data_IF_023546999447
#
_entry.id   IF_023546999447
#
_cell.length_a   1.000
_cell.length_b   1.000
_cell.length_c   1.000
_cell.angle_alpha   90.00
_cell.angle_beta   90.00
_cell.angle_gamma   90.00
#
_symmetry.space_group_name_H-M   'P 1'
#
loop_
_entity.id
_entity.type
_entity.pdbx_description
1 polymer ?
#
# COMPACT_ATOMS: atom_id res chain seq x y z
N UNK A 1 14.55 15.74 -21.07
CA UNK A 1 14.50 14.08 -20.68
C UNK A 1 13.76 13.91 -19.76
N UNK A 2 12.38 13.62 -19.27
CA UNK A 2 12.09 13.97 -17.83
C UNK A 2 12.63 12.21 -17.45
N UNK A 3 12.82 12.57 -15.58
CA UNK A 3 13.04 10.90 -15.31
C UNK A 3 12.21 10.40 -14.42
N UNK A 4 11.95 8.69 -14.77
CA UNK A 4 10.92 8.49 -14.04
C UNK A 4 11.50 7.83 -12.69
N UNK A 5 10.87 7.54 -11.46
CA UNK A 5 11.21 7.41 -10.23
C UNK A 5 10.12 6.07 -10.05
N UNK A 6 10.65 4.69 -10.03
CA UNK A 6 9.71 3.99 -9.33
C UNK A 6 10.22 3.59 -7.99
N UNK A 7 8.80 3.22 -6.79
CA UNK A 7 9.03 2.95 -5.51
C UNK A 7 8.03 1.64 -5.69
N UNK A 8 8.78 1.01 -4.89
CA UNK A 8 8.00 -0.50 -4.89
C UNK A 8 7.75 -0.34 -3.12
N UNK A 9 6.98 -0.63 -2.71
CA UNK A 9 6.46 -0.53 -1.42
C UNK A 9 5.46 -1.89 -1.02
N UNK A 10 6.01 -2.27 0.26
CA UNK A 10 5.22 -3.19 0.89
C UNK A 10 4.92 -3.29 2.51
N UNK A 11 3.77 -3.74 2.97
CA UNK A 11 3.58 -3.44 4.73
C UNK A 11 4.00 -4.32 5.46
N UNK A 12 4.94 -4.61 5.80
CA UNK A 12 5.38 -5.92 7.23
C UNK A 12 5.19 -5.18 8.47
N UNK A 13 4.20 -4.57 8.49
CA UNK A 13 3.67 -3.77 10.11
C UNK A 13 3.03 -4.84 10.79
N UNK A 14 2.75 -6.13 10.14
CA UNK A 14 1.76 -7.28 10.27
C UNK A 14 0.38 -6.91 10.63
N UNK A 15 -0.06 -5.34 10.76
CA UNK A 15 -1.87 -4.96 10.62
C UNK A 15 -1.69 -4.58 9.41
N UNK A 16 -3.44 -4.40 8.77
CA UNK A 16 -3.62 -3.41 6.89
C UNK A 16 -3.20 -1.78 7.71
N UNK A 17 -3.06 -1.11 6.20
CA UNK A 17 -3.03 0.31 6.79
C UNK A 17 -3.33 0.93 5.61
N UNK A 18 -3.60 2.11 5.99
CA UNK A 18 -3.65 3.24 4.86
C UNK A 18 -2.16 4.21 4.64
N UNK A 19 -1.89 4.17 3.57
CA UNK A 19 -0.93 4.66 3.25
C UNK A 19 -0.64 5.91 2.33
N UNK A 20 0.11 6.88 2.79
CA UNK A 20 0.10 8.22 1.51
C UNK A 20 1.27 8.46 1.27
N UNK A 21 1.41 8.48 -0.10
CA UNK A 21 2.71 8.93 -0.70
C UNK A 21 3.08 10.52 -0.99
N UNK A 22 3.87 11.35 -0.71
CA UNK A 22 4.03 12.67 -0.64
C UNK A 22 5.64 13.01 -0.93
N UNK A 23 5.71 13.91 -1.53
CA UNK A 23 7.13 14.28 -1.69
C UNK A 23 7.82 15.25 -0.32
N UNK A 24 8.95 15.86 -0.27
CA UNK A 24 9.22 17.29 -0.08
C UNK A 24 9.25 17.98 -0.10
N UNK A 25 8.79 19.25 0.12
CA UNK A 25 8.27 20.60 0.18
C UNK A 25 9.04 20.87 -1.17
N UNK A 26 9.03 21.90 -2.25
CA UNK A 26 9.94 22.44 -3.18
C UNK A 26 10.24 23.64 -2.15
N UNK A 27 11.57 24.28 -2.43
CA UNK A 27 12.17 25.22 -2.10
C UNK A 27 11.55 26.79 -2.84
N UNK A 28 10.59 27.34 -1.55
CA UNK A 28 10.06 28.18 -2.45
C UNK A 28 11.07 29.88 -1.94
N UNK A 29 11.16 30.69 -2.83
CA UNK A 29 11.98 32.01 -2.39
C UNK A 29 11.06 33.20 -2.98
N UNK A 30 11.76 34.35 -2.83
CA UNK A 30 11.00 35.64 -2.96
C UNK A 30 9.33 35.74 -2.98
N UNK A 31 9.25 35.70 -1.44
CA UNK A 31 7.66 36.04 -1.17
C UNK A 31 6.71 34.88 -1.70
N UNK A 32 7.15 33.71 -2.41
CA UNK A 32 6.07 33.32 -2.93
C UNK A 32 5.15 32.77 -2.00
N UNK A 33 4.57 33.16 -0.94
CA UNK A 33 3.56 32.62 0.09
C UNK A 33 4.48 31.69 0.93
N UNK A 34 4.58 31.64 2.56
CA UNK A 34 4.93 31.03 3.50
C UNK A 34 3.91 30.85 4.70
N UNK A 35 3.36 29.55 4.70
CA UNK A 35 4.13 28.40 4.55
C UNK A 35 3.99 27.57 3.38
N UNK A 36 4.76 26.79 3.19
CA UNK A 36 4.68 25.63 1.88
C UNK A 36 4.26 24.67 2.62
N UNK A 37 3.09 23.64 2.13
CA UNK A 37 2.35 22.47 2.36
C UNK A 37 2.45 21.58 1.32
N UNK A 38 3.10 20.25 1.82
CA UNK A 38 2.54 19.05 0.96
C UNK A 38 1.43 18.94 0.80
N UNK A 39 1.37 17.72 -0.46
CA UNK A 39 0.27 17.69 -0.80
C UNK A 39 0.18 15.55 -0.88
N UNK A 40 -1.21 14.79 -0.72
CA UNK A 40 -0.67 13.34 -0.83
C UNK A 40 -0.55 13.53 -2.32
N UNK A 41 0.14 12.64 -2.70
CA UNK A 41 0.80 12.08 -4.24
C UNK A 41 -0.66 11.00 -4.73
N UNK A 42 -0.37 9.81 -3.83
CA UNK A 42 -1.34 9.06 -4.06
C UNK A 42 -1.24 8.33 -2.32
N UNK A 43 -2.33 7.75 -2.36
CA UNK A 43 -2.90 6.91 -1.16
C UNK A 43 -3.48 5.42 -1.56
N UNK A 44 -2.88 4.74 -0.71
CA UNK A 44 -3.50 2.94 -1.28
C UNK A 44 -3.53 2.04 0.22
N UNK A 45 -4.76 1.56 0.76
CA UNK A 45 -4.66 0.63 1.51
C UNK A 45 -4.17 -0.72 1.23
N UNK A 46 -3.03 -0.80 1.71
CA UNK A 46 -1.95 -1.85 2.22
C UNK A 46 -2.48 -3.05 3.36
N UNK A 47 -2.93 -4.14 2.30
CA UNK A 47 -3.29 -5.05 3.78
C UNK A 47 -2.14 -5.50 4.82
N UNK A 48 -2.52 -5.97 5.55
CA UNK A 48 -1.15 -6.51 6.38
C UNK A 48 -0.62 -7.86 5.48
N UNK A 49 0.84 -8.10 5.96
CA UNK A 49 0.86 -9.75 5.17
C UNK A 49 0.35 -10.92 4.96
N UNK A 50 -0.42 -10.98 4.26
CA UNK A 50 -0.80 -12.03 3.25
C UNK A 50 -0.86 -12.31 1.68
N UNK A 51 -0.22 -11.83 1.38
CA UNK A 51 -0.23 -12.01 -0.27
C UNK A 51 0.30 -10.72 -1.16
N UNK A 52 0.89 -11.12 -1.77
CA UNK A 52 0.81 -10.15 -3.24
C UNK A 52 0.97 -8.76 -3.48
N UNK A 53 0.90 -8.21 -2.76
CA UNK A 53 0.67 -6.65 -3.14
C UNK A 53 1.37 -5.64 -2.76
N UNK A 54 2.21 -5.62 -3.92
CA UNK A 54 3.32 -4.36 -3.98
C UNK A 54 2.38 -3.24 -4.69
N UNK A 55 2.74 -2.26 -3.62
CA UNK A 55 2.72 -1.25 -4.21
C UNK A 55 3.17 -0.83 -4.83
N UNK A 56 3.02 -0.31 -6.52
CA UNK A 56 3.92 0.38 -7.18
C UNK A 56 3.40 2.00 -7.74
N UNK A 57 4.59 2.64 -7.17
CA UNK A 57 4.66 4.33 -7.06
C UNK A 57 5.28 4.46 -8.58
N UNK A 58 4.84 5.28 -9.75
CA UNK A 58 5.72 5.76 -10.72
C UNK A 58 5.42 7.18 -10.57
N UNK A 59 6.48 8.17 -10.53
CA UNK A 59 6.57 9.18 -10.07
C UNK A 59 7.78 9.92 -11.02
N UNK A 60 6.86 10.95 -12.37
CA UNK A 60 8.03 11.12 -13.65
C UNK A 60 8.30 12.55 -13.41
N UNK A 61 9.12 12.81 -13.76
CA UNK A 61 9.76 14.49 -13.39
C UNK A 61 9.02 15.38 -14.74
N UNK A 62 7.76 15.86 -14.48
CA UNK A 62 7.06 16.66 -15.07
C UNK A 62 6.42 17.25 -14.33
N UNK A 63 6.93 19.05 -14.03
CA UNK A 63 6.56 19.68 -13.23
C UNK A 63 5.30 20.72 -13.58
N UNK A 64 4.43 20.93 -12.89
CA UNK A 64 3.47 22.11 -13.13
C UNK A 64 3.07 22.97 -12.56
N UNK A 65 3.18 24.27 -12.91
CA UNK A 65 2.92 25.62 -11.87
C UNK A 65 1.18 25.15 -12.30
N UNK A 66 1.07 25.21 -10.68
CA UNK A 66 -0.76 25.13 -11.17
C UNK A 66 -1.69 25.95 -10.10
N UNK A 67 -2.60 26.29 -9.67
CA UNK A 67 -3.68 27.58 -9.15
C UNK A 67 -5.11 26.68 -9.22
N UNK A 68 -5.63 27.53 -7.65
CA UNK A 68 -7.01 26.69 -7.54
C UNK A 68 -7.54 28.25 -6.32
N UNK A 69 -8.40 27.50 -6.10
CA UNK A 69 -9.12 28.56 -4.80
C UNK A 69 -9.41 27.24 -3.56
N UNK A 70 -8.67 27.50 -2.29
CA UNK A 70 -9.04 26.75 -1.61
C UNK A 70 -10.11 26.48 -1.04
N UNK A 71 -10.96 25.87 -0.33
CA UNK A 71 -11.97 25.10 -0.11
C UNK A 71 -12.08 26.10 1.63
N UNK A 72 -10.87 26.27 2.26
CA UNK A 72 -10.92 26.82 3.35
C UNK A 72 -9.96 28.38 3.10
N UNK A 73 -9.82 29.08 4.33
CA UNK A 73 -9.09 30.00 4.80
C UNK A 73 -7.57 29.66 4.13
N UNK A 74 -6.91 30.12 3.55
CA UNK A 74 -5.60 29.54 3.58
C UNK A 74 -4.29 29.45 4.91
N UNK A 75 -4.76 30.73 5.69
CA UNK A 75 -3.85 30.10 6.82
C UNK A 75 -4.73 29.19 7.75
N UNK A 76 -5.39 28.36 7.29
CA UNK A 76 -5.95 27.43 8.06
C UNK A 76 -5.16 26.01 7.28
N UNK A 77 -4.52 26.47 6.43
CA UNK A 77 -3.96 25.03 5.79
C UNK A 77 -2.81 24.81 6.83
N UNK A 78 -2.36 23.55 7.08
CA UNK A 78 -2.84 22.48 6.75
C UNK A 78 -4.20 22.18 7.57
N UNK A 79 -5.43 21.96 7.33
CA UNK A 79 -6.66 21.95 8.05
C UNK A 79 -6.90 20.48 8.20
N UNK A 80 -8.21 20.07 8.60
CA UNK A 80 -9.11 19.00 8.88
C UNK A 80 -9.01 18.06 7.41
N UNK A 81 -8.09 17.83 7.15
CA UNK A 81 -8.44 17.01 5.61
C UNK A 81 -8.59 17.93 4.16
N UNK A 82 -7.97 18.95 4.33
CA UNK A 82 -8.24 19.96 3.05
C UNK A 82 -7.83 19.35 1.85
N UNK A 83 -8.70 18.88 0.97
CA UNK A 83 -8.36 18.66 -0.82
C UNK A 83 -8.27 19.57 -1.44
N UNK A 84 -6.93 19.72 -2.26
CA UNK A 84 -7.13 20.68 -3.23
C UNK A 84 -7.21 19.85 -4.58
N UNK A 85 -7.88 20.67 -5.73
CA UNK A 85 -8.25 20.23 -6.96
C UNK A 85 -7.25 21.39 -7.79
N UNK A 86 -6.51 20.80 -8.99
CA UNK A 86 -6.35 21.94 -9.90
C UNK A 86 -6.86 22.57 -11.16
N UNK A 87 -7.36 23.94 -11.01
CA UNK A 87 -8.07 24.16 -11.36
C UNK A 87 -7.64 24.95 -12.46
N UNK A 88 -6.41 25.14 -13.14
CA UNK A 88 -5.65 25.66 -13.99
C UNK A 88 -4.24 25.25 -13.69
N UNK A 89 -3.44 24.89 -14.40
CA UNK A 89 -2.05 24.69 -15.02
C UNK A 89 -1.03 24.48 -16.36
N UNK A 90 -0.10 25.23 -15.68
CA UNK A 90 1.00 25.05 -16.91
C UNK A 90 2.07 24.53 -16.85
N UNK A 91 2.70 23.64 -17.88
CA UNK A 91 3.97 22.89 -18.45
C UNK A 91 5.21 23.57 -17.68
N UNK A 92 5.85 23.35 -16.47
CA UNK A 92 6.92 24.39 -16.11
C UNK A 92 8.14 24.12 -16.57
N UNK A 93 8.61 24.43 -17.17
CA UNK A 93 10.60 24.33 -17.66
C UNK A 93 11.47 25.01 -17.03
N UNK A 94 11.87 23.88 -15.80
CA UNK A 94 13.06 24.88 -15.25
C UNK A 94 14.20 25.09 -15.64
N UNK A 95 14.90 26.25 -15.55
CA UNK A 95 15.64 26.94 -15.89
C UNK A 95 17.00 26.36 -15.88
N UNK A 96 17.79 26.36 -16.43
CA UNK A 96 19.64 25.56 -16.65
C UNK A 96 20.59 26.88 -17.28
N UNK A 97 21.63 26.87 -17.09
CA UNK A 97 22.62 27.55 -17.25
C UNK A 97 22.58 28.22 -18.54
N UNK A 98 22.29 29.49 -18.99
CA UNK A 98 22.33 29.89 -20.06
C UNK A 98 20.66 29.90 -21.05
N UNK A 99 19.97 29.43 -19.99
CA UNK A 99 18.54 28.97 -20.97
C UNK A 99 17.53 29.01 -19.69
N UNK A 100 16.74 30.30 -19.15
CA UNK A 100 16.29 30.69 -18.21
C UNK A 100 15.22 30.00 -18.04
N UNK A 101 13.98 29.43 -17.29
CA UNK A 101 12.87 28.59 -17.09
C UNK A 101 11.39 29.23 -17.00
N UNK A 102 10.73 28.88 -17.15
CA UNK A 102 9.09 29.25 -17.15
C UNK A 102 9.03 30.49 -16.29
N UNK A 103 8.36 31.51 -17.04
CA UNK A 103 7.67 31.90 -15.46
C UNK A 103 6.00 32.35 -15.90
N UNK A 104 5.28 32.07 -15.19
CA UNK A 104 3.47 32.16 -15.61
C UNK A 104 3.31 33.15 -14.82
N UNK A 105 2.44 34.02 -15.40
CA UNK A 105 1.80 35.50 -14.63
C UNK A 105 0.59 34.86 -14.17
N UNK A 106 -0.01 34.81 -12.92
CA UNK A 106 -0.92 34.37 -12.20
C UNK A 106 -2.00 36.12 -12.45
N UNK A 107 -3.25 35.19 -12.78
CA UNK A 107 -4.30 36.73 -13.03
C UNK A 107 -5.44 36.26 -12.25
N UNK A 108 -6.51 37.23 -12.11
CA UNK A 108 -7.78 37.20 -11.41
C UNK A 108 -8.90 37.30 -12.44
N UNK A 109 -8.99 35.96 -13.48
CA UNK A 109 -10.12 36.26 -14.25
C UNK A 109 -11.43 36.12 -13.76
N UNK A 110 -12.53 36.80 -13.44
CA UNK A 110 -13.46 36.66 -13.33
C UNK A 110 -13.82 36.15 -11.48
N UNK A 111 -12.91 36.44 -10.98
CA UNK A 111 -13.38 35.81 -9.43
C UNK A 111 -11.99 34.54 -9.14
N UNK A 112 -11.22 33.86 -10.29
CA UNK A 112 -10.83 32.55 -10.31
C UNK A 112 -9.46 33.09 -10.71
N UNK A 113 -8.66 32.38 -9.89
CA UNK A 113 -7.32 32.66 -10.02
C UNK A 113 -6.89 31.61 -11.21
N UNK A 114 -6.41 32.22 -12.29
CA UNK A 114 -5.40 31.37 -13.35
C UNK A 114 -4.01 32.25 -14.40
N UNK A 115 -3.61 31.19 -14.74
CA UNK A 115 -2.43 31.87 -15.81
C UNK A 115 -2.71 32.27 -16.86
N UNK A 116 -2.25 33.65 -17.13
CA UNK A 116 -2.70 34.18 -18.74
C UNK A 116 -1.79 33.31 -19.68
N UNK A 117 -3.32 33.39 -20.51
CA UNK A 117 -2.68 32.56 -21.50
C UNK A 117 -1.23 32.69 -22.29
N UNK A 118 -1.24 34.22 -22.55
CA UNK A 118 -0.67 34.54 -23.58
C UNK A 118 1.10 35.41 -23.06
N UNK A 119 0.91 35.10 -21.83
CA UNK A 119 2.04 35.66 -20.77
C UNK A 119 3.26 34.64 -20.13
N UNK A 120 3.45 33.72 -20.50
CA UNK A 120 4.87 32.52 -20.15
C UNK A 120 5.97 33.40 -20.70
N UNK A 121 6.48 33.98 -19.77
CA UNK A 121 7.97 34.28 -20.26
C UNK A 121 9.12 33.12 -19.54
N UNK A 122 10.26 33.44 -19.50
CA UNK A 122 11.44 32.93 -19.51
C UNK A 122 12.53 33.38 -18.67
N UNK A 123 12.43 33.35 -17.38
CA UNK A 123 13.46 34.39 -16.51
C UNK A 123 13.70 33.62 -15.08
N UNK A 124 12.81 32.42 -14.99
CA UNK A 124 13.57 32.06 -13.78
C UNK A 124 14.80 30.95 -13.53
N UNK A 125 15.41 31.61 -12.61
CA UNK A 125 16.92 30.71 -12.77
C UNK A 125 17.04 29.35 -12.86
N UNK A 126 18.22 29.11 -12.99
CA UNK A 126 18.67 27.88 -12.79
C UNK A 126 17.68 26.64 -11.83
N UNK A 127 17.37 25.97 -12.25
CA UNK A 127 16.42 24.48 -11.44
C UNK A 127 15.48 24.58 -11.11
N UNK A 128 14.65 26.00 -11.47
CA UNK A 128 13.62 26.55 -10.98
C UNK A 128 12.42 27.24 -11.89
N UNK A 129 11.53 27.15 -11.43
CA UNK A 129 10.36 27.90 -12.61
C UNK A 129 9.68 29.10 -11.38
N UNK A 130 9.08 29.46 -11.94
CA UNK A 130 8.47 30.97 -11.36
C UNK A 130 7.13 31.30 -11.59
N UNK A 131 6.26 31.45 -10.43
CA UNK A 131 5.10 32.20 -10.63
C UNK A 131 4.74 33.56 -10.05
N UNK A 132 4.39 34.44 -11.24
CA UNK A 132 4.69 35.78 -11.26
C UNK A 132 2.97 36.51 -10.80
N UNK A 133 2.76 37.00 -10.10
CA UNK A 133 1.59 38.05 -9.88
C UNK A 133 2.02 39.59 -10.16
N UNK A 134 1.23 40.30 -10.48
CA UNK A 134 1.13 41.59 -10.99
C UNK A 134 0.14 42.60 -9.49
N UNK A 135 0.92 44.09 -9.02
CA UNK A 135 0.42 44.57 -8.45
C UNK A 135 -0.99 44.89 -8.78
N UNK A 136 -2.44 44.71 -7.81
CA UNK A 136 -3.42 44.65 -7.78
C UNK A 136 -4.41 43.45 -8.97
N UNK A 137 -3.22 42.23 -9.46
CA UNK A 137 -4.19 41.31 -9.71
C UNK A 137 -5.16 40.43 -9.43
N UNK A 138 -5.25 40.43 -7.64
CA UNK A 138 -5.89 40.08 -6.60
C UNK A 138 -5.42 40.42 -5.39
N UNK A 139 -6.55 40.45 -4.68
CA UNK A 139 -6.62 40.59 -2.96
C UNK A 139 -6.06 39.45 -2.23
N UNK A 140 -5.40 39.79 -1.14
CA UNK A 140 -4.69 38.39 -0.28
C UNK A 140 -5.69 37.57 0.64
N UNK A 141 -6.81 37.95 0.57
CA UNK A 141 -7.95 37.11 0.72
C UNK A 141 -8.80 36.41 0.04
N UNK A 142 -8.20 36.51 -0.83
CA UNK A 142 -9.41 35.65 -1.85
C UNK A 142 -8.75 34.10 -1.76
N UNK A 143 -8.27 33.56 -1.09
CA UNK A 143 -8.16 32.08 -0.80
C UNK A 143 -7.60 31.34 -2.07
N UNK A 144 -6.64 32.04 -3.33
CA UNK A 144 -6.10 31.55 -3.88
C UNK A 144 -4.71 31.02 -3.50
N UNK A 145 -4.56 29.99 -4.32
CA UNK A 145 -3.37 28.85 -3.67
C UNK A 145 -2.75 28.62 -5.12
N UNK A 146 -1.57 28.11 -5.26
CA UNK A 146 -0.86 27.76 -6.39
C UNK A 146 0.29 27.37 -5.57
N UNK A 147 0.82 25.80 -6.48
CA UNK A 147 2.53 25.79 -6.24
C UNK A 147 2.67 24.44 -7.42
N UNK A 148 3.31 23.54 -7.10
CA UNK A 148 3.97 22.24 -7.44
C UNK A 148 3.27 21.25 -7.99
N UNK A 149 2.78 20.72 -9.20
CA UNK A 149 2.36 19.68 -9.35
C UNK A 149 2.81 18.94 -10.34
N UNK A 150 2.03 17.48 -10.76
CA UNK A 150 2.72 16.35 -11.30
C UNK A 150 1.54 15.66 -11.69
N UNK A 151 2.29 15.08 -12.88
CA UNK A 151 1.28 13.94 -13.12
C UNK A 151 0.96 12.67 -12.17
N UNK A 152 0.38 11.72 -12.35
CA UNK A 152 -0.05 10.51 -11.69
C UNK A 152 0.21 9.18 -12.63
N UNK A 153 0.14 8.09 -12.66
CA UNK A 153 0.40 7.20 -13.85
C UNK A 153 -1.03 6.85 -14.44
N UNK A 154 -2.11 8.00 -14.11
CA UNK A 154 -3.12 7.88 -15.13
C UNK A 154 -3.19 9.16 -16.52
N UNK A 155 -2.29 10.18 -15.91
CA UNK A 155 -1.48 11.36 -16.52
C UNK A 155 -2.10 12.16 -15.96
N UNK A 156 -3.02 12.00 -14.73
CA UNK A 156 -3.93 13.39 -14.31
C UNK A 156 -3.24 14.01 -13.66
N UNK A 157 -3.09 15.26 -14.04
CA UNK A 157 -2.48 16.59 -13.17
C UNK A 157 -2.73 16.35 -11.94
N UNK A 158 -1.78 16.53 -10.91
CA UNK A 158 -2.25 16.54 -9.48
C UNK A 158 -1.21 17.59 -9.19
N UNK A 159 -1.96 17.84 -7.46
CA UNK A 159 -0.93 18.97 -6.43
C UNK A 159 -0.13 18.36 -5.93
N UNK A 160 1.56 18.68 -5.76
CA UNK A 160 2.23 18.19 -5.01
C UNK A 160 2.91 19.06 -3.75
N UNK A 161 2.84 20.34 -4.21
CA UNK A 161 2.89 20.92 -2.68
C UNK A 161 1.52 22.61 -3.18
N UNK A 162 1.69 23.16 -2.47
CA UNK A 162 0.06 24.05 -1.69
C UNK A 162 0.75 25.47 -1.12
N UNK A 163 0.65 26.30 -1.92
CA UNK A 163 0.99 27.40 -1.05
C UNK A 163 0.13 28.42 -1.51
N UNK A 164 -0.27 29.62 -0.21
CA UNK A 164 -0.86 30.89 -0.91
C UNK A 164 -0.38 31.46 -1.49
N UNK A 165 -1.33 31.65 -2.74
CA UNK A 165 -0.67 32.88 -3.83
C UNK A 165 -0.60 34.50 -2.88
N UNK A 166 0.10 34.94 -3.18
CA UNK A 166 0.54 36.59 -2.85
C UNK A 166 0.36 37.64 -4.25
N UNK A 167 -0.08 38.52 -4.01
CA UNK A 167 -0.42 39.46 -5.32
C UNK A 167 1.51 40.22 -5.26
N UNK A 168 1.25 40.80 -6.48
CA UNK A 168 2.53 41.41 -6.37
C UNK A 168 3.75 40.78 -6.01
N UNK A 169 4.05 39.47 -6.23
CA UNK A 169 5.24 38.47 -5.98
C UNK A 169 5.30 38.06 -6.95
N UNK A 170 6.88 37.43 -7.10
CA UNK A 170 7.68 36.29 -7.89
C UNK A 170 7.70 34.97 -6.97
N UNK A 171 7.10 34.00 -7.26
CA UNK A 171 7.38 32.60 -6.51
C UNK A 171 8.58 32.18 -7.26
N UNK A 172 9.50 32.04 -6.35
CA UNK A 172 10.16 31.23 -7.26
C UNK A 172 10.59 29.65 -6.88
N UNK A 173 10.32 28.82 -7.62
CA UNK A 173 10.19 27.13 -6.96
C UNK A 173 10.94 26.57 -7.62
N UNK A 174 11.66 25.88 -6.75
CA UNK A 174 12.56 25.11 -6.88
C UNK A 174 12.53 23.41 -6.45
N UNK A 175 12.01 22.51 -7.47
CA UNK A 175 11.73 20.95 -7.29
C UNK A 175 12.60 20.62 -6.31
N UNK A 176 12.43 19.90 -5.28
CA UNK A 176 12.99 18.31 -4.49
C UNK A 176 12.59 17.39 -5.05
N UNK A 177 13.21 16.57 -5.12
CA UNK A 177 13.39 14.93 -5.32
C UNK A 177 13.32 14.20 -4.67
N UNK A 178 12.92 13.84 -3.46
CA UNK A 178 12.60 13.58 -2.31
C UNK A 178 11.50 13.29 -1.76
N UNK A 179 11.07 11.94 -1.39
CA UNK A 179 9.61 11.18 -1.03
C UNK A 179 9.66 10.30 0.31
N UNK A 180 8.66 10.43 0.30
CA UNK A 180 8.37 9.92 1.48
C UNK A 180 6.95 8.71 1.50
N UNK A 181 6.79 8.07 2.26
CA UNK A 181 5.58 6.88 2.32
C UNK A 181 5.41 6.85 4.26
N UNK A 182 4.16 7.13 4.39
CA UNK A 182 4.10 6.80 6.03
C UNK A 182 2.58 6.58 6.09
N UNK A 183 2.14 5.75 6.96
CA UNK A 183 1.32 5.55 7.70
C UNK A 183 -0.04 6.94 7.63
N UNK A 184 -0.99 6.87 6.72
CA UNK A 184 -1.79 8.14 6.76
C UNK A 184 -3.18 7.69 5.93
N UNK A 185 -4.25 7.79 6.55
CA UNK A 185 -5.74 7.77 6.09
C UNK A 185 -6.04 8.52 5.54
N UNK A 186 -5.64 9.66 4.51
CA UNK A 186 -6.10 10.58 3.54
C UNK A 186 -6.07 10.49 2.26
N UNK A 187 -6.60 10.63 1.81
CA UNK A 187 -6.92 10.37 -0.11
C UNK A 187 -5.90 11.54 -1.11
N UNK A 188 -5.72 11.26 -2.06
CA UNK A 188 -4.82 11.86 -2.91
C UNK A 188 -5.06 13.38 -3.14
N UNK A 189 -4.50 14.83 -2.99
CA UNK A 189 -4.51 16.29 -2.92
C UNK A 189 -4.52 16.72 -1.79
N UNK A 190 -5.03 15.82 -0.61
CA UNK A 190 -4.91 16.50 0.72
C UNK A 190 -3.60 17.14 0.98
N UNK A 191 -4.03 18.04 1.88
CA UNK A 191 -3.33 19.21 2.21
C UNK A 191 -2.60 18.88 2.89
N UNK A 192 -0.93 18.49 3.64
CA UNK A 192 -0.53 18.01 4.56
C UNK A 192 0.77 19.04 5.27
N UNK A 193 1.14 18.63 6.10
CA UNK A 193 2.37 19.38 6.84
C UNK A 193 3.14 18.56 7.03
N UNK A 194 4.63 18.21 6.09
CA UNK A 194 5.16 17.57 5.66
C UNK A 194 5.76 17.14 7.09
N UNK A 195 6.31 18.56 7.32
CA UNK A 195 7.60 18.64 8.64
C UNK A 195 6.66 17.61 9.91
N UNK A 196 6.05 17.48 9.88
CA UNK A 196 5.11 16.41 10.66
C UNK A 196 4.93 15.30 10.52
N UNK A 197 4.69 15.01 9.16
CA UNK A 197 4.65 13.54 8.82
C UNK A 197 5.53 12.88 8.48
N UNK A 198 6.92 13.83 7.91
CA UNK A 198 8.26 12.94 7.29
C UNK A 198 8.76 11.92 8.67
N UNK A 199 8.86 12.74 9.97
CA UNK A 199 9.60 12.80 11.10
C UNK A 199 8.86 10.57 11.31
N UNK A 200 7.88 10.22 10.90
CA UNK A 200 7.57 8.97 10.86
C UNK A 200 7.15 7.92 9.83
N UNK A 201 7.80 8.64 8.47
CA UNK A 201 7.78 8.02 7.38
C UNK A 201 9.20 7.33 6.87
N UNK A 202 9.16 6.66 6.16
CA UNK A 202 10.11 5.99 5.15
C UNK A 202 10.57 7.44 4.23
N UNK A 203 11.75 8.10 4.35
CA UNK A 203 12.32 8.72 3.42
C UNK A 203 13.20 7.76 2.68
N UNK A 204 12.70 8.33 1.10
CA UNK A 204 13.16 7.90 -0.42
C UNK A 204 14.41 9.02 -1.05
N UNK A 205 14.81 9.12 -0.81
CA UNK A 205 16.28 10.21 -1.53
C UNK A 205 17.05 9.43 -2.74
N UNK A 206 16.79 9.76 -3.67
CA UNK A 206 17.75 9.66 -4.90
C UNK A 206 18.82 10.31 -4.90
N UNK A 207 19.04 11.18 -4.39
CA UNK A 207 20.44 12.24 -4.42
C UNK A 207 21.62 11.62 -4.44
N UNK A 208 22.32 11.74 -5.72
CA UNK A 208 23.76 10.57 -5.52
C UNK A 208 23.55 8.89 -5.61
N UNK A 209 22.53 8.41 -6.04
CA UNK A 209 21.97 7.30 -6.29
C UNK A 209 22.57 6.50 -7.48
N UNK A 210 22.50 7.59 -8.72
CA UNK A 210 22.89 7.16 -9.76
C UNK A 210 22.01 5.88 -10.23
N UNK A 211 20.44 5.58 -9.68
CA UNK A 211 19.31 5.05 -9.85
C UNK A 211 18.15 5.84 -9.44
N UNK A 212 17.30 5.11 -9.89
CA UNK A 212 16.25 5.68 -9.92
C UNK A 212 14.38 4.74 -9.46
N UNK A 213 15.20 3.85 -9.13
CA UNK A 213 14.57 2.66 -8.62
C UNK A 213 14.82 2.55 -6.66
N UNK A 214 13.45 2.40 -5.95
CA UNK A 214 13.50 1.67 -4.95
C UNK A 214 12.59 1.09 -4.24
N UNK A 215 12.97 -0.01 -3.12
CA UNK A 215 12.04 -0.75 -2.58
C UNK A 215 11.87 -0.29 -0.97
N UNK A 216 10.73 0.05 -0.84
CA UNK A 216 10.48 0.33 0.49
C UNK A 216 9.47 -0.55 1.40
N UNK A 217 9.82 -1.27 2.53
CA UNK A 217 9.44 -1.60 3.47
C UNK A 217 9.39 -1.15 4.76
N UNK A 218 8.24 -1.57 5.26
CA UNK A 218 7.77 -1.18 6.57
C UNK A 218 7.50 -2.29 7.63
N UNK A 219 8.76 -1.85 8.42
CA UNK A 219 9.09 -3.59 9.55
C UNK A 219 7.60 -3.40 10.49
N UNK A 220 7.41 -4.72 11.32
CA UNK A 220 6.61 -4.92 12.47
C UNK A 220 7.87 -4.11 13.32
N UNK A 221 6.97 -3.20 14.11
CA UNK A 221 7.52 -2.11 15.24
C UNK A 221 7.67 -0.52 14.73
N UNK A 222 7.20 -0.91 13.33
CA UNK A 222 7.10 0.72 12.88
C UNK A 222 7.45 1.43 12.27
N UNK A 223 9.44 0.49 12.26
CA UNK A 223 10.74 1.25 11.50
C UNK A 223 10.52 0.63 10.00
N UNK A 224 11.61 1.27 9.01
CA UNK A 224 11.34 1.51 7.45
C UNK A 224 12.71 0.72 6.93
N UNK A 225 12.47 -0.20 6.25
CA UNK A 225 14.01 -0.40 5.17
C UNK A 225 13.53 0.10 3.82
N UNK A 226 15.09 0.98 3.54
CA UNK A 226 14.83 1.50 2.57
C UNK A 226 16.14 0.80 1.23
N UNK A 227 16.27 0.39 -0.20
CA UNK A 227 16.95 0.00 -0.90
C UNK A 227 16.45 0.37 -1.89
N UNK A 228 17.38 1.12 -2.45
CA UNK A 228 18.22 1.27 -4.15
C UNK A 228 18.79 0.43 -5.08
N UNK A 229 18.24 0.56 -6.26
CA UNK A 229 18.80 -0.18 -7.32
C UNK A 229 18.02 -0.45 -8.60
N UNK A 230 18.43 -1.04 -9.47
CA UNK A 230 17.66 -0.67 -11.03
C UNK A 230 16.40 -0.88 -10.51
N UNK A 231 15.13 -0.99 -11.60
CA UNK A 231 13.90 -1.08 -11.34
C UNK A 231 13.91 -2.69 -11.56
N UNK A 232 14.49 -3.13 -12.38
CA UNK A 232 14.12 -5.20 -12.35
C UNK A 232 14.68 -5.59 -11.08
N UNK A 233 15.97 -4.91 -10.62
CA UNK A 233 16.55 -5.49 -9.31
C UNK A 233 15.49 -5.23 -8.12
N UNK A 234 14.62 -3.93 -8.33
CA UNK A 234 13.75 -3.98 -7.30
C UNK A 234 12.63 -4.66 -7.28
N UNK A 235 11.90 -4.44 -8.34
CA UNK A 235 10.70 -5.29 -8.96
C UNK A 235 11.33 -6.86 -8.28
N UNK A 236 12.17 -7.16 -8.47
CA UNK A 236 12.90 -8.70 -8.30
C UNK A 236 13.09 -8.88 -6.37
N UNK A 237 13.37 -7.70 -6.45
CA UNK A 237 13.71 -7.68 -4.63
C UNK A 237 12.44 -7.88 -3.85
N UNK A 238 11.14 -7.06 -4.46
CA UNK A 238 9.95 -6.95 -4.29
C UNK A 238 8.87 -8.39 -4.22
N UNK A 239 9.19 -9.03 -4.99
CA UNK A 239 8.53 -10.40 -5.61
C UNK A 239 9.23 -11.24 -4.66
N UNK A 240 10.49 -11.68 -4.43
CA UNK A 240 11.53 -12.30 -3.64
C UNK A 240 11.21 -12.04 -2.43
N UNK A 241 10.56 -11.10 -1.72
CA UNK A 241 10.13 -10.58 -0.85
C UNK A 241 8.67 -11.49 -0.51
N UNK A 242 8.09 -11.50 -1.44
CA UNK A 242 6.44 -11.77 -1.02
C UNK A 242 6.97 -13.63 -1.12
N UNK A 243 7.55 -14.04 -2.06
CA UNK A 243 8.06 -15.17 -2.10
C UNK A 243 8.03 -16.11 -0.51
N UNK A 244 9.06 -15.03 -0.25
CA UNK A 244 9.95 -15.93 0.99
C UNK A 244 8.77 -15.37 2.07
N UNK A 245 7.67 -14.87 2.30
CA UNK A 245 6.82 -14.69 3.17
C UNK A 245 5.67 -15.88 3.17
N UNK A 246 5.30 -16.14 1.56
CA UNK A 246 4.09 -17.23 1.53
C UNK A 246 5.20 -18.90 1.61
N UNK A 247 6.43 -18.82 1.87
CA UNK A 247 7.25 -19.60 2.42
C UNK A 247 7.02 -20.16 3.90
N UNK A 248 7.14 -18.35 4.76
CA UNK A 248 7.17 -18.85 5.89
C UNK A 248 5.86 -19.08 6.54
N UNK A 249 4.27 -18.92 6.22
CA UNK A 249 3.17 -18.53 6.36
C UNK A 249 2.92 -20.54 6.39
N UNK A 250 3.38 -20.63 5.10
CA UNK A 250 3.04 -22.28 4.82
C UNK A 250 4.01 -23.00 6.08
N UNK A 251 4.94 -22.88 6.31
CA UNK A 251 5.85 -23.51 7.66
C UNK A 251 5.32 -23.39 8.69
N UNK A 252 4.67 -22.14 9.14
CA UNK A 252 3.74 -22.00 10.09
C UNK A 252 2.72 -22.83 10.59
N UNK A 253 2.32 -22.98 9.17
CA UNK A 253 0.97 -23.91 8.69
C UNK A 253 1.09 -25.24 9.23
N UNK A 254 2.37 -25.79 8.66
CA UNK A 254 2.47 -27.09 8.76
C UNK A 254 3.06 -27.68 10.48
N UNK A 255 3.39 -26.43 11.07
CA UNK A 255 3.14 -26.49 12.53
C UNK A 255 2.92 -26.51 13.60
N UNK A 256 1.59 -26.12 12.69
CA UNK A 256 -0.32 -25.93 13.66
C UNK A 256 -0.66 -27.06 13.27
N UNK A 257 -0.83 -27.78 11.67
CA UNK A 257 -1.11 -29.52 11.41
C UNK A 257 -0.32 -30.13 12.51
N UNK A 258 1.09 -30.41 12.79
CA UNK A 258 1.56 -31.23 13.06
C UNK A 258 0.95 -31.44 14.95
N UNK A 259 1.14 -30.26 15.43
CA UNK A 259 0.55 -30.11 16.22
C UNK A 259 -0.47 -30.86 16.92
N UNK A 260 -1.70 -29.80 15.94
CA UNK A 260 -2.82 -30.71 16.05
C UNK A 260 -3.04 -32.12 15.81
N UNK A 261 -2.10 -32.85 15.36
CA UNK A 261 -2.16 -34.18 14.88
C UNK A 261 -1.37 -34.84 15.92
N UNK A 262 -0.46 -34.32 16.76
CA UNK A 262 0.15 -34.55 18.38
C UNK A 262 -1.35 -34.68 19.51
N UNK A 263 -1.89 -33.47 19.31
CA UNK A 263 -2.84 -33.55 20.38
C UNK A 263 -3.93 -35.02 19.95
N UNK A 264 -4.21 -34.75 18.98
CA UNK A 264 -5.05 -35.87 18.16
C UNK A 264 -4.66 -37.35 18.44
N UNK A 265 -3.25 -38.11 18.56
CA UNK A 265 -3.07 -38.85 19.24
C UNK A 265 -2.52 -39.22 20.56
N UNK A 266 -2.64 -37.90 21.09
CA UNK A 266 -2.92 -38.03 22.75
C UNK A 266 -4.11 -38.35 23.13
N UNK A 267 -5.32 -37.75 22.61
CA UNK A 267 -6.49 -38.57 23.13
C UNK A 267 -6.92 -39.58 22.67
N UNK A 268 -6.27 -40.36 22.15
CA UNK A 268 -6.07 -41.78 21.52
C UNK A 268 -5.55 -42.80 22.81
N UNK A 269 -4.24 -41.94 23.54
CA UNK A 269 -3.53 -42.69 24.10
C UNK A 269 -4.49 -42.95 25.52
N UNK A 270 -5.55 -42.17 25.77
CA UNK A 270 -5.91 -41.83 27.26
C UNK A 270 -6.66 -42.55 27.51
N UNK A 271 -7.38 -43.48 26.52
CA UNK A 271 -8.70 -44.70 26.78
C UNK A 271 -9.54 -44.30 27.61
N UNK A 272 -10.26 -43.08 27.61
CA UNK A 272 -11.21 -42.68 28.07
C UNK A 272 -12.11 -42.20 26.07
N UNK A 273 -12.19 -43.12 25.54
CA UNK A 273 -13.03 -42.91 24.09
C UNK A 273 -14.50 -43.54 24.50
N UNK A 274 -15.25 -42.73 25.45
CA UNK A 274 -17.07 -43.04 25.62
C UNK A 274 -17.27 -42.91 24.25
N UNK A 275 -17.58 -44.16 23.34
CA UNK A 275 -17.99 -43.97 21.72
C UNK A 275 -18.84 -43.20 21.31
N UNK A 276 -18.52 -41.83 20.82
CA UNK A 276 -19.19 -41.13 19.37
C UNK A 276 -18.24 -40.03 19.25
N UNK A 277 -17.59 -39.31 19.94
CA UNK A 277 -16.85 -38.06 19.64
C UNK A 277 -15.18 -38.09 19.44
N UNK A 278 -14.82 -37.67 18.13
CA UNK A 278 -13.20 -38.01 17.58
C UNK A 278 -12.78 -36.34 17.76
N UNK A 279 -12.96 -35.20 17.32
CA UNK A 279 -13.24 -33.87 17.35
C UNK A 279 -14.10 -32.90 17.19
N UNK A 280 -13.88 -31.69 17.42
CA UNK A 280 -14.59 -30.82 16.62
C UNK A 280 -13.60 -29.89 16.55
N UNK A 281 -13.68 -29.33 15.19
CA UNK A 281 -13.03 -28.32 14.72
C UNK A 281 -13.68 -26.93 14.63
N UNK A 282 -12.99 -26.01 15.22
CA UNK A 282 -13.19 -24.75 16.01
C UNK A 282 -12.45 -23.56 14.35
N UNK A 283 -13.22 -22.99 14.12
CA UNK A 283 -12.99 -22.33 12.56
C UNK A 283 -12.70 -20.34 13.26
N UNK A 284 -11.70 -20.21 12.48
CA UNK A 284 -11.52 -18.50 12.57
C UNK A 284 -12.33 -17.43 12.45
N UNK A 285 -12.64 -16.34 12.92
CA UNK A 285 -13.47 -15.26 12.27
C UNK A 285 -13.32 -15.23 11.50
N UNK A 286 -14.43 -14.65 10.35
CA UNK A 286 -14.18 -14.36 8.87
C UNK A 286 -13.88 -15.55 8.11
N UNK A 287 -13.68 -17.28 8.15
CA UNK A 287 -13.44 -18.03 7.58
C UNK A 287 -14.78 -18.10 6.87
N UNK A 288 -14.76 -17.95 5.46
CA UNK A 288 -15.82 -18.15 4.79
C UNK A 288 -16.67 -19.98 4.57
N UNK A 289 -17.60 -19.85 4.30
CA UNK A 289 -18.78 -21.13 4.35
C UNK A 289 -17.66 -21.91 2.68
N UNK A 290 -16.93 -21.34 1.75
CA UNK A 290 -16.92 -21.89 0.76
C UNK A 290 -15.42 -22.51 1.28
N UNK A 291 -14.08 -21.67 1.71
CA UNK A 291 -12.84 -22.58 2.84
C UNK A 291 -13.39 -23.15 3.22
N UNK A 292 -14.19 -23.53 4.69
CA UNK A 292 -14.73 -24.73 5.22
C UNK A 292 -14.97 -25.43 4.90
N UNK A 293 -15.86 -25.38 3.69
CA UNK A 293 -15.87 -26.39 2.05
C UNK A 293 -15.15 -27.13 1.85
N UNK A 294 -13.89 -26.46 1.27
CA UNK A 294 -12.84 -27.10 0.56
C UNK A 294 -11.73 -27.68 1.92
N UNK A 295 -12.06 -27.14 2.97
CA UNK A 295 -11.28 -28.20 4.39
C UNK A 295 -11.59 -29.22 4.44
N UNK A 296 -13.37 -29.32 4.84
CA UNK A 296 -13.92 -30.75 5.00
C UNK A 296 -14.04 -31.52 4.03
N UNK A 297 -13.84 -31.18 2.74
CA UNK A 297 -13.47 -31.87 1.35
C UNK A 297 -12.24 -32.72 1.24
N UNK A 298 -11.39 -32.17 1.39
CA UNK A 298 -9.97 -32.25 1.58
C UNK A 298 -9.79 -33.40 2.35
N UNK A 299 -10.27 -33.24 3.98
CA UNK A 299 -9.99 -33.76 4.91
C UNK A 299 -10.79 -34.95 4.50
N UNK A 300 -12.10 -35.42 4.58
CA UNK A 300 -13.02 -36.36 3.88
C UNK A 300 -11.94 -36.94 2.95
N UNK A 301 -11.44 -36.64 1.48
CA UNK A 301 -10.99 -37.36 0.18
C UNK A 301 -9.75 -37.69 1.20
N UNK A 302 -9.09 -37.13 1.87
CA UNK A 302 -7.45 -37.77 2.40
C UNK A 302 -7.73 -38.64 3.26
N UNK A 303 -8.92 -39.10 4.30
CA UNK A 303 -9.56 -39.78 5.05
C UNK A 303 -9.67 -41.08 4.49
N UNK A 304 -10.80 -41.18 3.69
CA UNK A 304 -11.22 -41.84 2.29
C UNK A 304 -10.11 -42.74 1.65
N UNK A 305 -9.47 -41.89 0.96
CA UNK A 305 -8.24 -42.25 0.55
C UNK A 305 -7.26 -43.42 1.15
N UNK A 306 -7.76 -43.33 2.76
CA UNK A 306 -6.85 -43.98 3.47
C UNK A 306 -7.55 -45.14 4.34
N UNK A 307 -8.82 -45.50 4.01
CA UNK A 307 -9.78 -46.68 4.19
C UNK A 307 -10.85 -46.25 5.43
N UNK A 308 -10.67 -45.02 5.83
CA UNK A 308 -11.95 -44.59 6.74
C UNK A 308 -13.26 -44.26 5.96
N UNK A 309 -14.12 -44.88 6.37
CA UNK A 309 -15.48 -44.38 7.16
C UNK A 309 -15.34 -43.31 7.38
N UNK A 310 -15.83 -41.89 6.60
CA UNK A 310 -16.27 -40.70 7.19
C UNK A 310 -17.66 -40.17 6.89
N UNK A 311 -18.18 -40.60 7.94
CA UNK A 311 -19.61 -40.06 8.25
C UNK A 311 -20.15 -38.73 8.52
N UNK A 312 -20.42 -38.02 7.35
CA UNK A 312 -21.00 -36.83 6.56
C UNK A 312 -22.75 -37.27 7.50
N UNK A 313 -22.92 -37.03 8.48
CA UNK A 313 -24.06 -37.21 8.88
C UNK A 313 -25.38 -35.99 8.03
N UNK A 314 -26.04 -36.66 7.18
CA UNK A 314 -26.89 -35.65 6.59
C UNK A 314 -28.34 -35.22 7.21
N UNK A 315 -28.79 -36.40 8.30
CA UNK A 315 -30.05 -37.00 8.80
C UNK A 315 -30.11 -36.07 9.84
N UNK A 316 -29.79 -34.71 10.75
CA UNK A 316 -29.93 -33.58 11.87
C UNK A 316 -30.41 -33.18 11.15
N UNK A 317 -31.66 -32.40 11.31
CA UNK A 317 -32.71 -31.17 11.01
C UNK A 317 -31.81 -29.82 11.64
N UNK A 318 -31.09 -30.34 12.08
CA UNK A 318 -30.02 -28.69 13.16
C UNK A 318 -28.70 -29.25 12.54
N UNK A 319 -28.55 -29.78 11.59
CA UNK A 319 -27.04 -29.97 11.11
C UNK A 319 -26.64 -28.42 10.62
N UNK A 320 -25.38 -27.68 11.78
CA UNK A 320 -24.45 -26.60 11.73
C UNK A 320 -23.66 -26.95 10.60
N UNK A 321 -23.33 -26.68 9.49
CA UNK A 321 -21.86 -26.89 9.11
C UNK A 321 -20.62 -26.67 9.71
N UNK A 322 -20.85 -25.56 10.31
CA UNK A 322 -20.19 -25.31 11.92
C UNK A 322 -19.39 -26.47 12.29
N UNK A 323 -20.17 -27.44 12.32
CA UNK A 323 -19.97 -28.63 14.09
C UNK A 323 -20.00 -30.18 13.20
N UNK A 324 -18.60 -30.60 12.46
CA UNK A 324 -18.34 -31.58 11.67
C UNK A 324 -17.46 -32.81 12.73
N UNK A 325 -18.39 -33.68 12.16
CA UNK A 325 -17.84 -35.01 13.04
C UNK A 325 -17.28 -35.84 12.79
N UNK A 326 -16.18 -37.10 13.24
CA UNK A 326 -15.47 -38.34 12.46
C UNK A 326 -16.06 -39.41 12.97
N UNK A 327 -16.47 -40.20 12.76
CA UNK A 327 -16.98 -41.43 13.49
C UNK A 327 -15.98 -42.49 12.98
N UNK A 328 -15.62 -43.76 13.56
CA UNK A 328 -14.79 -45.29 13.07
C UNK A 328 -15.71 -46.03 13.56
N UNK A 329 -16.52 -46.77 12.51
CA UNK A 329 -17.02 -47.76 12.49
C UNK A 329 -15.72 -49.20 12.19
N UNK A 330 -15.45 -49.95 13.40
CA UNK A 330 -15.34 -51.25 13.06
C UNK A 330 -14.73 -52.17 14.18
N UNK A 331 -13.86 -53.26 14.49
CA UNK A 331 -13.51 -54.17 15.75
C UNK A 331 -12.70 -53.33 16.35
N UNK A 332 -11.93 -53.18 17.54
CA UNK A 332 -11.64 -52.27 18.04
C UNK A 332 -9.64 -52.23 17.38
N UNK A 333 -9.22 -54.09 17.02
CA UNK A 333 -8.01 -54.08 16.48
C UNK A 333 -8.38 -53.35 15.24
N UNK A 334 -8.96 -53.38 14.15
CA UNK A 334 -9.38 -53.22 12.84
C UNK A 334 -9.32 -51.68 12.84
N UNK A 335 -9.71 -50.91 14.15
CA UNK A 335 -9.57 -49.39 13.96
C UNK A 335 -7.97 -49.02 14.55
N UNK A 336 -7.65 -49.48 15.40
CA UNK A 336 -6.33 -49.22 15.65
C UNK A 336 -5.14 -49.05 14.77
N UNK A 337 -5.26 -50.39 13.59
CA UNK A 337 -4.22 -50.62 12.57
C UNK A 337 -4.68 -49.66 11.34
N UNK A 338 -5.75 -49.26 11.46
CA UNK A 338 -6.19 -48.08 10.47
C UNK A 338 -6.08 -47.03 10.36
N UNK A 339 -6.03 -46.67 11.93
CA UNK A 339 -5.91 -45.42 12.70
C UNK A 339 -4.21 -45.06 12.73
N UNK A 340 -3.61 -45.96 12.58
CA UNK A 340 -1.47 -45.91 12.56
C UNK A 340 -1.34 -45.22 11.00
N UNK A 341 -2.16 -45.75 10.08
CA UNK A 341 -2.03 -45.84 8.57
C UNK A 341 -2.75 -44.49 8.08
N UNK A 342 -3.87 -43.47 9.08
CA UNK A 342 -4.49 -42.18 8.83
C UNK A 342 -3.06 -41.57 9.08
N UNK A 343 -2.39 -41.43 10.23
CA UNK A 343 -1.79 -40.67 11.25
C UNK A 343 -0.06 -41.02 10.68
N UNK A 344 -0.29 -41.78 10.03
CA UNK A 344 1.08 -41.72 8.84
C UNK A 344 1.07 -40.90 7.85
N UNK A 345 -0.49 -41.04 6.89
CA UNK A 345 -0.81 -41.01 5.92
C UNK A 345 -0.86 -39.32 5.86
N UNK A 346 -1.26 -38.78 6.86
CA UNK A 346 -1.67 -37.20 6.95
C UNK A 346 -0.35 -36.71 7.51
N UNK A 347 0.78 -37.17 8.32
CA UNK A 347 1.88 -37.05 8.14
C UNK A 347 3.20 -37.23 7.01
N UNK A 348 2.31 -38.01 5.92
CA UNK A 348 3.10 -38.02 4.50
C UNK A 348 2.48 -36.91 3.80
N UNK A 349 1.44 -36.29 3.64
CA UNK A 349 0.48 -35.24 3.37
C UNK A 349 1.23 -33.65 3.93
N UNK A 350 1.48 -33.98 4.98
CA UNK A 350 2.40 -32.58 5.53
C UNK A 350 3.99 -32.73 5.55
N UNK A 351 4.23 -33.15 5.10
CA UNK A 351 5.83 -33.34 4.80
C UNK A 351 5.76 -33.25 3.17
N UNK A 352 5.07 -33.47 2.34
CA UNK A 352 5.46 -33.63 0.83
C UNK A 352 5.07 -32.20 0.40
N UNK A 353 5.94 -31.14 0.11
CA UNK A 353 5.50 -29.60 -0.20
C UNK A 353 4.86 -29.32 -1.83
N UNK A 354 5.06 -30.45 -2.39
CA UNK A 354 4.29 -30.62 -4.16
C UNK A 354 3.07 -30.55 -3.94
N UNK A 355 2.00 -31.56 -2.91
CA UNK A 355 1.16 -31.92 -3.27
C UNK A 355 0.08 -30.68 -2.27
N UNK A 356 0.43 -29.89 -1.11
CA UNK A 356 0.39 -28.56 -0.71
C UNK A 356 0.23 -27.74 -1.85
N UNK A 357 1.39 -27.66 -3.07
CA UNK A 357 1.51 -26.13 -3.94
C UNK A 357 0.35 -26.64 -4.91
N UNK A 358 -0.33 -27.84 -5.28
CA UNK A 358 -0.74 -27.90 -6.71
C UNK A 358 -2.45 -27.45 -6.28
N UNK A 359 -2.84 -27.64 -4.60
CA UNK A 359 -4.23 -27.25 -4.61
C UNK A 359 -4.53 -25.95 -4.09
N UNK A 360 -3.23 -24.99 -3.83
CA UNK A 360 -3.44 -23.28 -3.48
C UNK A 360 -2.83 -22.62 -4.51
N UNK A 361 -2.22 -23.40 -5.64
CA UNK A 361 -2.13 -21.60 -6.95
C UNK A 361 -3.04 -21.79 -8.41
N UNK A 362 -4.67 -22.55 -8.00
CA UNK A 362 -5.80 -22.23 -8.15
C UNK A 362 -6.98 -22.19 -7.74
N UNK A 363 -6.44 -21.04 -6.68
CA UNK A 363 -7.44 -20.47 -5.81
C UNK A 363 -7.28 -19.21 -5.41
#
# INVERSE_FOLDING_TARGET
MSTTYKIFFTNYSGFANNFAFFSATPIVTNNGGSPVYGNIIASQYVPADNGDTTFEIDVTQTYYAWTSISPVDTKNLPGSNVVTKISNSKLATLGKSGSPGSTFKLVNSGGNPTFDGNATTYQAPDGTYQIASDPGAFLPDQNFICGLGSVDSNGQRIPVATFAAQPNTVATIAPVVKFYIAQYGSQQGTVINVSILSNKAAEIDFTGKGVHAAFVKQLSGGGWEVKYGTAAAMLEASQAFTAKQKRSLLNARQQDIAKLMGLLQANLESNDVDDRYLCSFKWANGTTTEEKGAAVTGLVAAMTGHGYHVLTEPSSPNYDPANFGISAVGPPNAIANNWTQAVNALGAIASDPKTINANLVDQ
#
